data_IF_721124985336
#
_entry.id   IF_721124985336
#
_cell.length_a   1.000
_cell.length_b   1.000
_cell.length_c   1.000
_cell.angle_alpha   90.00
_cell.angle_beta   90.00
_cell.angle_gamma   90.00
#
_symmetry.space_group_name_H-M   'P 1'
#
loop_
_entity.id
_entity.type
_entity.pdbx_description
1 polymer ?
#
# COMPACT_ATOMS: atom_id res chain seq x y z
N UNK A 1 -1.78 1.92 7.64
CA UNK A 1 -2.12 0.67 8.78
C UNK A 1 -3.25 -0.21 8.09
N UNK A 2 -2.95 -1.26 8.88
CA UNK A 2 -3.95 -2.40 8.20
C UNK A 2 -4.83 -2.70 9.52
N UNK A 3 -6.10 -2.04 9.64
CA UNK A 3 -6.69 -3.19 10.66
C UNK A 3 -7.07 -4.64 11.00
N UNK A 4 -6.81 -5.18 12.26
CA UNK A 4 -6.94 -6.74 12.49
C UNK A 4 -7.16 -7.75 11.12
N UNK A 5 -8.73 -7.01 10.76
CA UNK A 5 -9.50 -7.92 9.93
C UNK A 5 -8.83 -8.02 8.53
N UNK A 6 -8.14 -6.93 8.06
CA UNK A 6 -7.50 -6.80 6.84
C UNK A 6 -6.57 -7.67 6.51
N UNK A 7 -5.57 -8.10 7.76
CA UNK A 7 -4.23 -8.70 7.76
C UNK A 7 -3.85 -10.00 7.05
N UNK A 8 -5.26 -10.31 7.39
CA UNK A 8 -5.54 -11.76 6.54
C UNK A 8 -5.90 -11.65 4.92
N UNK A 9 -5.86 -10.95 4.61
CA UNK A 9 -6.42 -10.39 3.13
C UNK A 9 -5.07 -9.90 2.12
N UNK A 10 -5.50 -10.56 0.92
CA UNK A 10 -4.23 -10.23 0.04
C UNK A 10 -4.03 -9.06 -0.65
N UNK A 11 -4.48 -7.86 0.16
CA UNK A 11 -4.86 -6.23 -0.24
C UNK A 11 -3.34 -6.11 -1.12
N UNK A 12 -2.37 -6.12 -1.06
CA UNK A 12 -0.91 -6.13 -1.63
C UNK A 12 -1.17 -6.37 -3.14
N UNK A 13 -1.48 -8.01 -2.82
CA UNK A 13 -1.60 -8.25 -4.29
C UNK A 13 -3.05 -7.92 -4.88
N UNK A 14 -4.17 -7.75 -4.55
CA UNK A 14 -5.30 -7.05 -5.06
C UNK A 14 -5.13 -5.83 -5.93
N UNK A 15 -4.40 -5.03 -5.21
CA UNK A 15 -4.16 -3.75 -5.83
C UNK A 15 -3.04 -3.94 -6.93
N UNK A 16 -2.01 -4.53 -6.54
CA UNK A 16 -0.73 -4.41 -7.78
C UNK A 16 -1.88 -4.96 -9.03
N UNK A 17 -2.63 -5.95 -9.25
CA UNK A 17 -3.47 -7.03 -10.08
C UNK A 17 -4.28 -6.00 -10.75
N UNK A 18 -5.31 -5.25 -9.59
CA UNK A 18 -5.90 -4.14 -9.94
C UNK A 18 -5.48 -3.16 -10.77
N UNK A 19 -4.67 -2.01 -10.30
CA UNK A 19 -4.21 -0.96 -10.87
C UNK A 19 -3.08 -0.68 -11.96
N UNK A 20 -2.49 -2.07 -11.94
CA UNK A 20 -0.87 -2.16 -12.63
C UNK A 20 -0.02 -1.06 -11.85
N UNK A 21 0.22 -1.39 -10.75
CA UNK A 21 0.98 -0.93 -9.62
C UNK A 21 2.62 -1.48 -9.50
N UNK A 22 3.42 -1.33 -8.98
CA UNK A 22 4.13 -2.46 -8.83
C UNK A 22 4.66 -1.88 -7.35
N UNK A 23 4.13 -2.72 -6.17
CA UNK A 23 4.60 -2.56 -5.01
C UNK A 23 6.18 -3.05 -4.35
N UNK A 24 7.12 -2.07 -4.51
CA UNK A 24 8.38 -2.27 -3.51
C UNK A 24 8.56 -2.21 -1.52
N UNK A 25 8.52 -3.54 -0.91
CA UNK A 25 8.22 -3.17 0.62
C UNK A 25 9.37 -2.81 0.78
N UNK A 26 9.73 -1.92 1.74
CA UNK A 26 10.69 -1.05 2.20
C UNK A 26 10.84 -2.04 3.77
N UNK A 27 9.44 -2.21 4.49
CA UNK A 27 9.45 -2.35 5.79
C UNK A 27 8.03 -2.86 5.88
N UNK A 28 7.99 -3.81 6.17
CA UNK A 28 6.82 -4.69 6.89
C UNK A 28 6.61 -5.44 8.06
N UNK A 29 5.92 -5.09 9.09
CA UNK A 29 5.81 -5.53 10.25
C UNK A 29 4.14 -6.02 10.85
N UNK A 30 3.87 -7.62 10.50
CA UNK A 30 2.37 -8.24 10.25
C UNK A 30 2.24 -9.34 11.61
N UNK A 31 1.29 -8.45 12.36
CA UNK A 31 0.47 -9.60 13.73
C UNK A 31 -0.61 -9.55 13.70
N UNK A 32 -0.96 -10.52 14.36
CA UNK A 32 -2.38 -10.92 14.68
C UNK A 32 -3.68 -9.52 14.59
N UNK A 33 -2.87 -8.31 15.88
CA UNK A 33 -3.72 -7.69 15.58
C UNK A 33 -3.54 -6.19 14.67
N UNK A 34 -2.36 -6.11 14.23
CA UNK A 34 -1.84 -5.06 12.95
C UNK A 34 -1.00 -5.24 11.98
N UNK A 35 -1.00 -4.60 10.75
CA UNK A 35 -0.28 -4.90 9.62
C UNK A 35 0.42 -3.47 10.01
N UNK A 36 1.92 -2.87 9.41
CA UNK A 36 2.00 -2.05 9.36
C UNK A 36 3.01 -2.27 8.09
N UNK A 37 3.31 -1.83 6.84
CA UNK A 37 4.35 -1.69 5.85
C UNK A 37 4.67 -0.19 5.00
N UNK A 38 5.53 0.00 5.19
CA UNK A 38 6.21 0.99 4.63
C UNK A 38 6.75 0.67 2.97
N UNK A 39 5.92 1.28 2.31
CA UNK A 39 6.19 0.83 0.55
C UNK A 39 6.52 1.61 -0.13
N UNK A 40 7.24 1.53 -1.57
CA UNK A 40 7.18 2.18 -2.49
C UNK A 40 6.29 1.58 -3.64
N UNK A 41 5.44 2.58 -4.51
CA UNK A 41 4.10 2.39 -5.33
C UNK A 41 5.06 2.70 -6.39
N UNK A 42 5.25 2.00 -7.65
CA UNK A 42 5.46 2.44 -8.88
C UNK A 42 4.53 2.33 -9.72
N UNK A 43 4.14 3.19 -10.78
CA UNK A 43 3.19 2.98 -11.68
C UNK A 43 2.65 4.16 -12.64
N UNK A 44 1.41 4.42 -13.52
CA UNK A 44 0.62 5.32 -13.77
C UNK A 44 0.57 6.39 -12.81
N UNK A 45 0.61 7.57 -12.56
CA UNK A 45 0.24 8.89 -11.79
C UNK A 45 -1.13 8.37 -11.48
N UNK A 46 -2.30 8.39 -12.26
CA UNK A 46 -3.55 8.02 -11.93
C UNK A 46 -4.04 7.20 -11.56
N UNK A 47 -3.35 5.48 -11.98
CA UNK A 47 -3.66 4.31 -10.63
C UNK A 47 -3.06 4.45 -9.87
N UNK A 48 -2.20 5.06 -9.62
CA UNK A 48 -1.00 5.27 -7.94
C UNK A 48 -2.44 5.51 -7.43
N UNK A 49 -2.68 7.09 -7.85
CA UNK A 49 -3.68 7.47 -6.89
C UNK A 49 -5.42 7.01 -6.65
N UNK A 50 -5.64 6.44 -7.67
CA UNK A 50 -7.16 5.28 -7.66
C UNK A 50 -6.76 4.24 -6.94
N UNK A 51 -4.96 3.46 -6.63
CA UNK A 51 -5.18 2.26 -5.54
C UNK A 51 -4.44 3.20 -4.43
N UNK A 52 -4.73 4.28 -3.83
CA UNK A 52 -4.22 4.80 -2.75
C UNK A 52 -5.67 5.40 -1.79
N UNK A 53 -6.84 5.48 -2.99
CA UNK A 53 -8.26 6.03 -2.42
C UNK A 53 -9.20 5.09 -2.25
N UNK A 54 -8.75 3.48 -3.03
CA UNK A 54 -9.39 2.36 -3.11
C UNK A 54 -8.71 2.02 -1.37
N UNK A 55 -7.43 1.78 -1.23
CA UNK A 55 -6.92 1.45 -0.41
C UNK A 55 -7.50 1.93 1.24
N UNK A 56 -7.63 3.65 1.29
CA UNK A 56 -8.34 4.56 2.02
C UNK A 56 -9.90 3.96 2.39
N UNK A 57 -10.45 4.02 1.11
CA UNK A 57 -12.15 3.59 0.80
C UNK A 57 -12.39 1.94 1.82
N UNK A 58 -11.57 1.40 2.05
CA UNK A 58 -11.50 -0.25 2.89
C UNK A 58 -11.03 -0.04 4.22
N UNK A 59 -10.85 1.29 4.35
CA UNK A 59 -10.50 1.65 5.99
C UNK A 59 -8.89 1.50 6.53
N UNK A 60 -8.22 0.80 5.25
CA UNK A 60 -6.74 1.22 5.03
C UNK A 60 -6.08 2.97 5.77
N UNK A 61 -5.53 3.00 6.46
CA UNK A 61 -5.06 4.14 6.81
C UNK A 61 -3.62 4.50 6.00
N UNK A 62 -3.50 5.40 4.93
CA UNK A 62 -2.40 5.66 3.80
C UNK A 62 -1.89 6.88 3.95
N UNK A 63 -0.82 7.22 4.44
CA UNK A 63 -0.20 8.34 4.61
C UNK A 63 1.24 8.43 3.59
N UNK A 64 1.59 9.55 2.63
CA UNK A 64 2.52 9.30 2.19
C UNK A 64 4.15 9.91 3.44
N UNK A 65 4.83 9.29 2.57
CA UNK A 65 6.42 9.46 3.95
C UNK A 65 7.06 10.43 2.93
N UNK A 66 7.43 11.38 3.57
CA UNK A 66 7.97 12.12 2.80
C UNK A 66 9.51 11.72 3.01
N UNK A 67 10.27 11.10 2.15
CA UNK A 67 11.53 11.00 2.40
C UNK A 67 12.09 9.53 1.27
N UNK A 68 12.88 9.87 0.37
CA UNK A 68 13.53 9.19 -0.54
C UNK A 68 12.63 9.28 -1.91
N UNK A 69 12.84 10.34 -2.39
CA UNK A 69 12.74 10.55 -3.50
C UNK A 69 14.29 9.78 -4.92
N UNK A 70 14.01 9.21 -4.79
CA UNK A 70 15.10 8.57 -5.58
C UNK A 70 15.18 9.10 -7.33
N UNK A 71 15.89 10.41 -7.05
CA UNK A 71 16.22 10.42 -8.73
C UNK A 71 16.80 9.41 -9.35
N UNK A 72 16.71 8.68 -10.67
CA UNK A 72 17.32 8.22 -11.57
C UNK A 72 18.30 8.37 -12.01
#
# INVERSE_FOLDING_TARGET
MFPPHLVKEPILFTIAKRFDVMPNIRRARVTDAVGEMILELEGQESLLQQSIETLRSQGIEVEYIEGEIFEA
#
